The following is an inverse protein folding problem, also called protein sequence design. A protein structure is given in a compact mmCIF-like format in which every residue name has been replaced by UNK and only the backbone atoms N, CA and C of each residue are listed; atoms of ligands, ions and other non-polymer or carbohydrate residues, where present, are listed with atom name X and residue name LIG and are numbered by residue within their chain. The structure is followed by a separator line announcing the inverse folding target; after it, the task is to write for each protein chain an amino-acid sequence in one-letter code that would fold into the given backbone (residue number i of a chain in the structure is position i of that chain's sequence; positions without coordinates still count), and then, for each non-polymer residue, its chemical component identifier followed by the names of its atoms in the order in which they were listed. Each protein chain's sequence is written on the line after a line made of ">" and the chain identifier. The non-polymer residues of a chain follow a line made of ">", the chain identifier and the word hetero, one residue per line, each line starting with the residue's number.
data_IF_004098695738
#
_entry.id   IF_004098695738
#
_cell.length_a   1.000
_cell.length_b   1.000
_cell.length_c   1.000
_cell.angle_alpha   90.00
_cell.angle_beta   90.00
_cell.angle_gamma   90.00
#
_symmetry.space_group_name_H-M   'P 1'
#
loop_
_entity.id
_entity.type
_entity.pdbx_description
1 polymer ?
#
# COMPACT_ATOMS: atom_id res chain seq x y z
N UNK A 1 -12.00 -7.89 -25.39
CA UNK A 1 -11.66 -9.23 -24.71
C UNK A 1 -10.58 -9.34 -23.69
N UNK A 2 -10.72 -10.08 -22.46
CA UNK A 2 -9.82 -10.78 -21.14
C UNK A 2 -9.53 -11.86 -21.22
N UNK A 3 -8.40 -12.81 -21.69
CA UNK A 3 -7.87 -14.01 -21.38
C UNK A 3 -7.58 -14.01 -19.68
N UNK A 4 -8.67 -15.16 -19.55
CA UNK A 4 -8.34 -15.70 -18.55
C UNK A 4 -7.73 -17.55 -18.13
N UNK A 5 -7.27 -18.18 -16.97
CA UNK A 5 -7.16 -19.57 -17.36
C UNK A 5 -8.14 -20.40 -17.85
N UNK A 6 -9.66 -20.08 -17.56
CA UNK A 6 -10.67 -20.76 -17.83
C UNK A 6 -11.55 -20.42 -19.08
N UNK A 7 -10.44 -19.55 -19.71
CA UNK A 7 -11.74 -19.02 -21.19
C UNK A 7 -11.54 -17.26 -21.26
N UNK A 8 -12.50 -16.99 -21.95
CA UNK A 8 -12.02 -15.69 -22.33
C UNK A 8 -13.76 -14.78 -22.23
N UNK A 9 -13.22 -13.73 -21.82
CA UNK A 9 -14.42 -12.62 -21.54
C UNK A 9 -14.38 -11.37 -22.73
N UNK A 10 -15.72 -11.18 -22.86
CA UNK A 10 -16.28 -9.95 -24.11
C UNK A 10 -16.50 -8.94 -22.95
N UNK A 11 -16.06 -8.15 -23.20
CA UNK A 11 -16.60 -6.56 -21.96
C UNK A 11 -16.30 -5.18 -23.37
N UNK A 12 -17.39 -4.18 -23.12
CA UNK A 12 -17.08 -2.85 -23.55
C UNK A 12 -16.07 -2.22 -22.87
N UNK A 13 -16.08 -2.16 -21.92
CA UNK A 13 -14.65 -1.34 -20.67
C UNK A 13 -14.49 -2.78 -19.83
N UNK A 14 -13.01 -1.83 -19.87
CA UNK A 14 -12.00 -3.17 -18.61
C UNK A 14 -12.01 -1.99 -17.71
N UNK A 15 -11.47 -2.54 -16.69
CA UNK A 15 -10.66 -2.28 -15.40
C UNK A 15 -9.33 -2.81 -14.69
N UNK A 16 -8.37 -1.85 -14.96
CA UNK A 16 -7.16 -2.48 -14.53
C UNK A 16 -7.10 -2.14 -12.60
N UNK A 17 -7.07 -3.23 -11.59
CA UNK A 17 -6.99 -2.48 -10.28
C UNK A 17 -5.80 -3.70 -9.46
N UNK A 18 -4.94 -4.18 -10.62
CA UNK A 18 -4.07 -4.76 -10.04
C UNK A 18 -3.15 -4.58 -8.76
N UNK A 19 -2.62 -3.07 -8.87
CA UNK A 19 -1.76 -2.31 -8.27
C UNK A 19 -0.40 -2.94 -8.38
N UNK A 20 -0.01 -3.57 -6.71
CA UNK A 20 1.20 -3.91 -6.72
C UNK A 20 1.39 -5.34 -7.60
N UNK A 21 0.15 -6.17 -7.66
CA UNK A 21 0.57 -7.67 -8.36
C UNK A 21 -0.14 -7.10 -10.29
N UNK A 22 0.40 -6.49 -10.56
CA UNK A 22 -0.08 -5.71 -12.61
C UNK A 22 0.74 -6.79 -13.06
N UNK A 23 2.29 -6.99 -12.19
CA UNK A 23 2.90 -7.96 -13.45
C UNK A 23 3.12 -7.52 -14.59
N UNK A 24 3.28 -8.64 -15.49
CA UNK A 24 3.39 -7.94 -16.62
C UNK A 24 2.07 -8.10 -17.49
N UNK A 25 1.13 -7.47 -17.06
CA UNK A 25 -0.02 -7.08 -17.19
C UNK A 25 -0.33 -6.00 -18.12
N UNK A 26 0.55 -4.71 -18.38
CA UNK A 26 0.47 -4.18 -18.47
C UNK A 26 2.01 -3.55 -18.30
N UNK A 27 2.91 -3.32 -19.31
CA UNK A 27 4.53 -2.68 -18.92
C UNK A 27 4.21 -1.15 -18.72
N UNK A 28 3.54 -0.73 -19.41
CA UNK A 28 3.17 0.87 -19.52
C UNK A 28 2.86 1.25 -17.51
N UNK A 29 1.51 0.80 -17.03
CA UNK A 29 1.59 0.67 -15.74
C UNK A 29 2.18 0.19 -14.62
N UNK A 30 2.84 -0.62 -15.10
CA UNK A 30 3.79 -1.63 -14.09
C UNK A 30 5.36 -1.11 -14.18
N UNK A 31 5.32 0.09 -14.62
CA UNK A 31 6.39 0.74 -14.87
C UNK A 31 6.59 1.92 -13.95
N UNK A 32 4.79 2.20 -13.92
CA UNK A 32 4.63 3.76 -12.67
C UNK A 32 4.37 3.35 -11.35
N UNK A 33 4.64 1.93 -11.15
CA UNK A 33 4.51 1.21 -9.66
C UNK A 33 5.56 0.74 -9.14
N UNK A 34 6.16 1.13 -8.45
CA UNK A 34 7.09 0.68 -7.22
C UNK A 34 6.43 -0.20 -5.91
N UNK A 35 6.66 -1.62 -6.09
CA UNK A 35 5.92 -2.52 -5.36
C UNK A 35 6.77 -2.24 -4.10
N UNK A 36 6.58 -2.26 -2.88
CA UNK A 36 6.88 -2.31 -0.79
C UNK A 36 5.85 -2.94 -0.82
N UNK A 37 7.21 -3.63 0.77
CA UNK A 37 5.91 -5.11 1.42
C UNK A 37 5.61 -4.04 2.33
N UNK A 38 4.43 -4.51 2.90
CA UNK A 38 4.21 -3.84 4.48
C UNK A 38 3.50 -4.81 5.16
N UNK A 39 3.90 -4.80 6.70
CA UNK A 39 3.62 -5.81 7.34
C UNK A 39 3.24 -5.54 8.84
N UNK A 40 2.20 -6.28 9.71
CA UNK A 40 1.23 -6.31 10.38
C UNK A 40 1.86 -7.36 11.66
N UNK A 41 1.60 -7.10 13.12
CA UNK A 41 1.93 -7.88 13.81
C UNK A 41 0.51 -7.36 14.92
N UNK A 42 -0.12 -8.56 14.88
CA UNK A 42 -1.31 -8.70 16.44
C UNK A 42 -0.55 -9.72 17.43
N UNK A 43 -0.83 -8.96 17.95
CA UNK A 43 -1.09 -9.94 19.98
C UNK A 43 -1.76 -10.81 20.33
N UNK A 44 -1.84 -11.38 21.06
CA UNK A 44 -3.00 -11.88 21.58
C UNK A 44 -3.71 -10.93 22.15
N UNK A 45 -5.28 -11.30 22.72
CA UNK A 45 -6.11 -10.27 22.93
C UNK A 45 -5.74 -9.33 24.33
N UNK A 46 -6.14 -8.62 24.60
CA UNK A 46 -4.78 -7.62 25.74
C UNK A 46 -5.95 -7.36 26.63
N UNK A 47 -5.71 -7.87 27.95
CA UNK A 47 -6.65 -7.34 29.16
C UNK A 47 -7.15 -5.99 28.87
N UNK A 48 -7.72 -5.43 29.63
CA UNK A 48 -8.55 -4.34 28.95
C UNK A 48 -8.25 -2.72 30.15
N UNK A 49 -7.35 -3.63 31.43
CA UNK A 49 -6.63 -2.55 31.74
C UNK A 49 -5.21 -2.08 30.69
N UNK A 50 -4.50 -3.36 30.63
CA UNK A 50 -3.02 -2.59 29.47
C UNK A 50 -3.92 -1.70 28.21
N UNK A 51 -5.41 -2.40 27.40
CA UNK A 51 -5.78 -2.03 26.81
C UNK A 51 -5.87 0.13 26.57
N UNK A 52 -6.38 -0.14 27.70
CA UNK A 52 -6.47 1.23 28.24
C UNK A 52 -5.46 2.01 28.54
N UNK A 53 -4.53 1.33 29.14
CA UNK A 53 -3.12 2.13 29.31
C UNK A 53 -2.61 2.44 27.69
N UNK A 54 -2.14 1.69 27.24
CA UNK A 54 -1.73 1.83 25.76
C UNK A 54 -2.03 2.65 24.91
N UNK A 55 -3.52 2.50 24.67
CA UNK A 55 -4.77 3.61 23.76
C UNK A 55 -5.77 4.07 24.78
N UNK A 56 -5.68 4.51 25.36
CA UNK A 56 -6.53 5.50 26.54
C UNK A 56 -7.98 5.54 25.74
N UNK A 57 -8.07 6.42 24.56
CA UNK A 57 -8.93 6.61 23.28
C UNK A 57 -9.29 5.69 22.39
N UNK A 58 -8.67 5.04 22.82
CA UNK A 58 -8.78 3.78 21.33
C UNK A 58 -8.74 4.13 20.00
N UNK A 59 -8.13 5.51 19.42
CA UNK A 59 -7.68 5.82 17.95
C UNK A 59 -6.56 5.26 17.40
N UNK A 60 -6.46 4.94 16.28
CA UNK A 60 -5.64 4.67 15.79
C UNK A 60 -4.46 6.06 15.40
N UNK A 61 -3.47 5.50 15.47
CA UNK A 61 -2.05 6.18 15.48
C UNK A 61 -1.47 5.81 14.36
N UNK A 62 -0.64 7.10 13.83
CA UNK A 62 0.47 6.94 12.91
C UNK A 62 1.30 7.95 13.54
N UNK A 63 2.63 7.24 13.49
CA UNK A 63 3.87 8.31 13.37
C UNK A 63 4.05 9.39 12.36
N UNK A 64 4.95 10.22 11.98
CA UNK A 64 5.42 11.01 11.12
C UNK A 64 6.48 10.45 10.40
N UNK A 65 7.30 9.67 10.36
CA UNK A 65 8.47 9.02 9.89
C UNK A 65 7.84 8.89 8.84
N UNK A 66 9.32 9.15 7.67
CA UNK A 66 9.00 8.93 6.16
C UNK A 66 8.51 7.01 6.23
N UNK A 67 9.29 6.14 7.10
CA UNK A 67 8.74 4.56 7.06
C UNK A 67 7.85 4.77 8.60
N UNK A 68 6.65 5.31 8.45
CA UNK A 68 5.99 5.02 9.79
C UNK A 68 5.38 3.76 10.32
N UNK A 69 5.67 3.61 11.71
CA UNK A 69 4.99 2.64 12.54
C UNK A 69 3.58 3.24 12.72
N UNK A 70 2.49 1.98 12.57
CA UNK A 70 1.37 2.42 13.06
C UNK A 70 0.49 1.63 13.72
N UNK A 71 -0.55 1.86 14.38
CA UNK A 71 -1.29 1.19 15.01
C UNK A 71 -2.33 1.25 15.84
N UNK A 72 -3.61 0.47 16.02
CA UNK A 72 -4.23 0.79 16.83
C UNK A 72 -4.87 -0.94 17.53
N UNK A 73 -6.37 -0.79 17.84
CA UNK A 73 -6.87 -2.20 19.11
C UNK A 73 -7.57 -2.15 17.63
N UNK A 74 -7.74 -3.48 17.58
CA UNK A 74 -8.74 -4.61 17.25
C UNK A 74 -10.23 -4.28 17.79
N UNK A 75 -11.32 -5.33 17.74
CA UNK A 75 -12.71 -5.53 18.08
C UNK A 75 -13.06 -5.86 19.04
N UNK A 76 -11.82 -6.93 18.88
CA UNK A 76 -12.13 -8.38 20.88
C UNK A 76 -10.49 -7.80 21.09
N UNK A 77 -9.56 -6.82 20.91
CA UNK A 77 -8.95 -6.07 22.07
C UNK A 77 -7.29 -6.52 21.73
N UNK A 78 -7.23 -6.62 20.80
CA UNK A 78 -5.61 -7.22 20.08
C UNK A 78 -5.23 -5.98 19.47
N UNK A 79 -3.47 -5.56 20.00
CA UNK A 79 -3.18 -4.40 19.20
C UNK A 79 -2.93 -4.69 18.13
N UNK A 80 -2.94 -4.38 16.96
CA UNK A 80 -2.60 -4.68 15.64
C UNK A 80 -1.28 -3.28 15.76
N UNK A 81 -0.06 -3.96 15.03
CA UNK A 81 1.01 -2.83 14.65
C UNK A 81 1.51 -3.03 13.78
N UNK A 82 1.31 -2.46 12.75
CA UNK A 82 1.88 -2.08 11.16
C UNK A 82 3.14 -1.32 11.19
N UNK A 83 3.57 -1.48 10.18
CA UNK A 83 4.97 -0.77 9.44
C UNK A 83 5.64 -1.38 8.82
N UNK A 84 6.88 -0.65 8.40
CA UNK A 84 8.37 -1.55 8.46
C UNK A 84 8.13 -1.68 6.63
N UNK A 85 7.85 -0.36 5.88
CA UNK A 85 7.59 -0.56 4.49
C UNK A 85 9.48 -1.07 3.78
N UNK A 86 8.98 -2.57 3.54
CA UNK A 86 10.62 -3.00 2.86
C UNK A 86 10.59 -3.12 1.45
N UNK A 87 11.45 -1.82 1.21
CA UNK A 87 11.73 -1.24 0.10
C UNK A 87 12.68 -2.37 -1.07
N UNK A 88 12.97 -2.88 -0.62
CA UNK A 88 13.75 -4.30 -1.29
C UNK A 88 12.62 -4.94 -2.21
N UNK A 89 11.93 -4.52 -2.13
CA UNK A 89 10.53 -6.03 -2.78
C UNK A 89 10.68 -6.85 -2.69
N UNK A 90 11.17 -7.76 -1.56
CA UNK A 90 10.71 -8.53 -1.10
C UNK A 90 10.25 -8.82 0.56
N UNK A 91 9.28 -10.17 0.67
CA UNK A 91 9.25 -10.03 2.20
C UNK A 91 10.50 -10.56 2.74
N UNK A 92 10.68 -10.10 3.98
CA UNK A 92 11.27 -10.72 5.51
C UNK A 92 11.33 -12.53 5.20
N UNK A 93 12.19 -12.97 5.64
CA UNK A 93 11.86 -14.16 6.05
C UNK A 93 11.09 -14.77 6.98
N UNK A 94 11.23 -13.82 8.15
CA UNK A 94 10.35 -13.79 9.34
C UNK A 94 10.15 -12.60 9.96
N UNK A 95 8.38 -12.13 9.45
CA UNK A 95 7.76 -10.83 9.76
C UNK A 95 7.74 -10.46 11.48
N UNK A 96 7.73 -11.35 12.17
CA UNK A 96 8.25 -11.15 13.81
C UNK A 96 9.19 -10.61 14.17
N UNK A 97 10.50 -11.89 14.05
CA UNK A 97 11.84 -10.93 14.10
C UNK A 97 12.10 -9.74 13.49
N UNK A 98 11.21 -9.26 11.98
CA UNK A 98 11.84 -8.06 11.79
C UNK A 98 10.63 -6.80 12.42
N UNK A 99 9.65 -7.13 13.08
CA UNK A 99 8.93 -5.81 13.44
C UNK A 99 8.88 -5.84 14.95
N UNK A 100 8.93 -6.83 15.94
CA UNK A 100 9.31 -7.08 17.35
C UNK A 100 9.85 -6.22 17.58
N UNK A 101 11.26 -5.76 17.02
CA UNK A 101 11.93 -4.75 17.86
C UNK A 101 11.20 -3.01 17.59
N UNK A 102 10.26 -3.23 16.98
CA UNK A 102 10.28 -1.59 16.39
C UNK A 102 8.55 -1.92 17.46
N UNK A 103 7.87 -2.57 17.37
CA UNK A 103 6.43 -3.22 18.17
C UNK A 103 7.58 -2.75 19.89
N UNK A 104 8.42 -3.27 20.30
CA UNK A 104 8.73 -3.23 21.76
C UNK A 104 9.91 -1.66 22.12
N UNK A 105 9.54 -0.90 21.12
CA UNK A 105 10.24 0.17 21.21
C UNK A 105 9.13 1.55 21.43
N UNK A 106 8.09 0.85 20.72
CA UNK A 106 6.65 2.20 21.06
C UNK A 106 6.08 1.27 22.80
N UNK A 107 6.37 0.30 22.78
CA UNK A 107 5.33 -0.21 23.80
C UNK A 107 6.18 -1.52 24.32
N UNK A 108 7.19 -0.94 25.20
CA UNK A 108 7.71 -1.64 26.22
C UNK A 108 7.27 -2.99 27.19
N UNK A 109 6.36 -2.23 27.73
CA UNK A 109 5.19 -2.74 28.49
C UNK A 109 4.54 -4.55 28.00
N UNK A 110 4.63 -4.63 26.52
CA UNK A 110 4.02 -5.65 25.85
C UNK A 110 5.68 -6.76 26.36
N UNK A 111 6.53 -6.43 26.55
CA UNK A 111 7.57 -7.54 26.46
C UNK A 111 6.66 -8.67 27.31
N UNK A 112 7.21 -10.00 26.42
CA UNK A 112 6.42 -11.23 26.74
C UNK A 112 4.90 -11.33 26.66
N UNK A 113 4.41 -10.62 25.92
CA UNK A 113 3.19 -11.22 25.34
C UNK A 113 3.39 -11.70 24.18
N UNK A 114 2.35 -12.51 23.60
CA UNK A 114 2.82 -13.29 22.56
C UNK A 114 2.11 -12.68 21.34
N UNK A 115 2.84 -13.31 20.30
CA UNK A 115 2.39 -12.29 18.95
C UNK A 115 1.61 -13.68 18.53
N UNK A 116 0.34 -13.95 18.13
CA UNK A 116 -0.94 -14.52 17.50
C UNK A 116 -0.81 -14.67 16.14
N UNK A 117 -1.04 -13.37 15.60
CA UNK A 117 -0.94 -13.23 14.02
C UNK A 117 0.37 -11.87 13.24
N UNK A 118 0.49 -12.61 12.12
CA UNK A 118 1.41 -11.77 11.68
C UNK A 118 1.01 -12.13 9.84
N UNK A 119 1.15 -10.86 9.51
CA UNK A 119 1.25 -11.12 7.60
C UNK A 119 1.58 -10.10 7.23
N UNK A 120 1.65 -9.94 5.48
CA UNK A 120 2.11 -8.84 4.89
C UNK A 120 1.51 -8.79 3.49
N UNK A 121 1.63 -8.19 2.79
CA UNK A 121 1.72 -7.95 1.84
C UNK A 121 2.45 -6.61 0.82
N UNK A 122 2.23 -6.80 -0.96
CA UNK A 122 2.74 -5.58 -1.40
C UNK A 122 1.22 -4.79 -1.51
N UNK A 123 2.23 -3.43 -1.42
CA UNK A 123 1.62 -2.03 -1.90
C UNK A 123 2.57 -1.31 -3.11
N UNK A 124 1.65 -0.71 -3.41
CA UNK A 124 2.24 0.23 -4.80
C UNK A 124 1.89 1.21 -4.86
N UNK A 125 3.40 1.88 -4.70
CA UNK A 125 3.91 3.54 -4.41
C UNK A 125 3.86 3.75 -5.60
N UNK A 126 3.73 5.03 -5.92
CA UNK A 126 3.76 5.70 -6.88
C UNK A 126 5.04 7.39 -6.93
N UNK A 127 5.45 7.34 -7.81
CA UNK A 127 6.85 8.04 -7.37
C UNK A 127 6.47 9.47 -6.82
N UNK A 128 5.05 10.06 -7.50
CA UNK A 128 4.55 11.63 -6.69
C UNK A 128 3.54 11.02 -5.34
N UNK A 129 3.24 9.82 -5.14
CA UNK A 129 2.41 9.75 -4.33
C UNK A 129 1.21 9.70 -4.06
N UNK A 130 0.22 10.40 -5.24
CA UNK A 130 -0.59 10.55 -5.55
C UNK A 130 -1.25 8.88 -6.27
N UNK A 131 -2.68 8.47 -6.22
CA UNK A 131 -3.45 7.56 -6.67
C UNK A 131 -3.14 7.90 -8.19
N UNK A 132 -3.04 6.84 -8.46
CA UNK A 132 -3.01 7.13 -10.60
C UNK A 132 -4.37 6.31 -11.13
N UNK A 133 -5.43 7.36 -11.50
CA UNK A 133 -6.70 6.99 -11.99
C UNK A 133 -6.70 7.70 -13.10
N UNK A 134 -6.89 6.38 -14.43
CA UNK A 134 -6.52 7.13 -15.71
C UNK A 134 -7.31 5.51 -16.79
N UNK A 135 -7.25 6.07 -18.05
CA UNK A 135 -7.16 5.18 -19.10
C UNK A 135 -6.07 5.57 -19.91
N UNK A 136 -6.09 3.98 -20.47
CA UNK A 136 -4.72 3.77 -21.14
C UNK A 136 -5.28 4.68 -22.34
N UNK A 137 -3.94 5.18 -23.22
CA UNK A 137 -3.42 5.74 -24.33
C UNK A 137 -4.12 5.41 -25.42
N UNK A 138 -3.72 4.39 -25.97
CA UNK A 138 -4.02 2.99 -26.90
C UNK A 138 -5.55 2.73 -26.64
N UNK A 139 -6.02 2.27 -25.73
CA UNK A 139 -7.23 1.22 -25.41
C UNK A 139 -8.14 2.58 -24.31
N UNK A 140 -8.75 3.27 -25.14
CA UNK A 140 -9.57 4.67 -24.44
C UNK A 140 -10.70 4.02 -23.60
N UNK A 141 -11.14 2.88 -23.69
CA UNK A 141 -12.49 1.60 -22.65
C UNK A 141 -11.52 0.80 -21.83
N UNK A 142 -9.92 0.91 -21.45
CA UNK A 142 -9.11 -0.01 -20.66
C UNK A 142 -9.06 1.53 -19.63
N UNK A 143 -9.48 1.38 -18.07
CA UNK A 143 -9.84 2.43 -17.30
C UNK A 143 -8.29 1.72 -16.20
N UNK A 144 -7.92 2.09 -15.76
CA UNK A 144 -6.92 1.88 -14.08
C UNK A 144 -6.64 2.78 -12.95
N UNK A 145 -6.68 2.20 -11.55
CA UNK A 145 -6.64 2.90 -10.78
C UNK A 145 -5.53 1.99 -9.74
N UNK A 146 -4.77 2.45 -9.30
CA UNK A 146 -3.88 1.81 -8.94
C UNK A 146 -2.59 2.99 -7.78
N UNK A 147 -1.38 2.21 -7.02
CA UNK A 147 -0.56 3.20 -6.91
C UNK A 147 -0.86 4.12 -5.72
N UNK A 148 -1.66 3.61 -4.61
CA UNK A 148 -2.96 4.26 -4.11
C UNK A 148 -1.42 4.87 -2.58
N UNK A 149 -0.45 4.30 -2.69
CA UNK A 149 0.78 4.58 -2.36
C UNK A 149 0.63 4.43 -0.52
N UNK A 150 -0.33 3.60 0.23
CA UNK A 150 -0.62 3.48 1.62
C UNK A 150 -1.87 4.37 1.88
N UNK A 151 -2.85 4.80 0.85
CA UNK A 151 -3.66 5.03 1.22
C UNK A 151 -5.42 4.46 0.32
N UNK A 152 -4.85 2.98 0.28
CA UNK A 152 -5.88 1.93 -0.48
C UNK A 152 -7.24 1.95 0.42
N UNK A 153 -7.17 1.89 1.63
CA UNK A 153 -8.32 1.98 1.74
C UNK A 153 -8.97 2.88 2.06
N UNK A 154 -8.71 4.12 2.10
CA UNK A 154 -9.64 5.56 2.16
C UNK A 154 -9.97 6.17 0.59
N UNK A 155 -9.12 6.50 -0.31
CA UNK A 155 -8.79 6.56 -1.45
C UNK A 155 -9.68 5.63 -2.55
N UNK A 156 -9.57 4.12 -2.38
CA UNK A 156 -10.50 3.65 -3.53
C UNK A 156 -11.89 3.70 -3.55
N UNK A 157 -12.66 4.27 -2.37
CA UNK A 157 -13.66 4.46 -3.28
C UNK A 157 -14.17 5.81 -3.55
N UNK A 158 -13.54 6.70 -3.66
CA UNK A 158 -13.51 7.73 -4.46
C UNK A 158 -13.07 7.20 -6.04
N UNK A 159 -11.51 6.47 -5.72
CA UNK A 159 -11.44 6.09 -7.58
C UNK A 159 -11.96 5.03 -8.26
N UNK A 160 -12.76 4.30 -7.37
CA UNK A 160 -13.63 3.55 -7.76
C UNK A 160 -15.21 4.17 -8.27
N UNK A 161 -15.71 5.83 -7.44
CA UNK A 161 -16.77 6.33 -7.91
C UNK A 161 -16.48 7.01 -9.17
N UNK A 162 -15.18 7.99 -9.36
CA UNK A 162 -14.83 8.32 -10.65
C UNK A 162 -14.52 7.48 -12.05
N UNK A 163 -13.97 6.18 -11.60
CA UNK A 163 -13.94 5.23 -12.55
C UNK A 163 -15.44 5.02 -13.55
N UNK A 164 -16.16 4.61 -12.49
CA UNK A 164 -17.66 4.67 -12.77
C UNK A 164 -18.62 5.73 -13.52
N UNK A 165 -18.20 6.90 -13.04
CA UNK A 165 -18.44 7.86 -13.57
C UNK A 165 -17.98 8.33 -15.08
N UNK A 166 -16.53 8.12 -15.01
CA UNK A 166 -16.35 8.21 -16.55
C UNK A 166 -17.06 6.84 -17.26
N UNK A 167 -17.01 5.62 -16.71
CA UNK A 167 -17.41 4.83 -17.88
C UNK A 167 -19.41 5.21 -18.37
N UNK A 168 -19.76 6.23 -17.46
CA UNK A 168 -21.04 6.50 -17.99
C UNK A 168 -21.14 7.60 -18.67
N UNK A 169 -20.04 8.02 -18.81
CA UNK A 169 -19.42 9.85 -19.78
C UNK A 169 -19.52 10.43 -19.04
N UNK A 170 -19.52 10.81 -17.62
CA UNK A 170 -19.00 11.74 -16.94
C UNK A 170 -17.39 11.52 -16.39
N UNK A 171 -17.02 12.66 -16.62
CA UNK A 171 -15.36 12.75 -16.41
C UNK A 171 -14.35 13.93 -15.81
N UNK A 172 -15.15 14.42 -15.32
CA UNK A 172 -14.59 15.91 -14.90
C UNK A 172 -13.78 15.34 -13.28
N UNK A 173 -14.48 14.67 -12.75
CA UNK A 173 -13.37 14.49 -11.68
C UNK A 173 -12.47 13.29 -12.61
N UNK A 174 -13.07 12.57 -13.19
CA UNK A 174 -11.77 11.62 -13.72
C UNK A 174 -10.86 12.32 -14.47
N UNK A 175 -11.05 13.06 -14.77
CA UNK A 175 -10.08 13.83 -15.91
C UNK A 175 -9.00 14.84 -14.68
N UNK A 176 -9.39 15.44 -14.35
CA UNK A 176 -8.60 16.00 -13.35
C UNK A 176 -7.60 14.98 -12.66
N UNK A 177 -8.10 13.60 -11.84
CA UNK A 177 -6.63 12.52 -11.93
C UNK A 177 -6.13 12.13 -12.96
N UNK A 178 -6.71 12.04 -14.17
CA UNK A 178 -5.98 11.70 -15.06
C UNK A 178 -4.81 12.52 -15.98
N UNK A 179 -5.02 13.45 -15.76
CA UNK A 179 -4.12 14.60 -16.04
C UNK A 179 -2.90 14.74 -15.30
N UNK A 180 -2.60 14.14 -14.20
CA UNK A 180 -1.89 14.14 -13.28
C UNK A 180 -0.78 13.50 -13.73
N UNK A 181 0.77 13.61 -14.41
CA UNK A 181 1.61 13.24 -14.59
C UNK A 181 2.35 12.45 -13.51
N UNK A 182 2.46 11.15 -14.64
CA UNK A 182 3.04 9.89 -13.27
C UNK A 182 4.15 9.32 -14.07
N UNK A 183 5.56 9.48 -13.27
CA UNK A 183 6.79 9.16 -13.92
C UNK A 183 6.94 7.72 -13.96
N UNK A 184 7.45 7.43 -15.65
CA UNK A 184 7.90 6.00 -15.18
C UNK A 184 9.25 5.31 -14.34
N UNK A 185 9.53 4.62 -13.78
CA UNK A 185 10.70 4.67 -12.90
C UNK A 185 11.42 3.85 -13.81
N UNK A 186 12.61 4.91 -14.22
CA UNK A 186 14.01 4.63 -15.48
C UNK A 186 14.60 3.20 -14.92
N UNK A 187 15.14 2.58 -15.74
CA UNK A 187 16.00 1.18 -15.43
C UNK A 187 15.26 0.19 -15.55
N UNK A 188 13.58 0.15 -15.24
CA UNK A 188 12.75 -1.14 -15.72
C UNK A 188 12.74 -2.23 -14.68
N UNK A 189 12.34 -3.03 -14.15
CA UNK A 189 12.39 -3.90 -13.19
C UNK A 189 13.47 -3.91 -12.53
N UNK A 190 14.62 -4.05 -13.12
CA UNK A 190 15.86 -4.10 -12.65
C UNK A 190 16.21 -3.26 -11.54
N UNK A 191 15.91 -1.78 -12.11
CA UNK A 191 16.56 -0.70 -11.12
C UNK A 191 15.52 -0.25 -9.89
N UNK A 192 14.24 -0.87 -9.95
CA UNK A 192 13.43 -0.22 -9.12
C UNK A 192 13.32 -0.67 -7.65
N UNK A 193 13.95 -1.39 -7.25
CA UNK A 193 14.66 -1.64 -5.71
C UNK A 193 15.85 -1.32 -5.35
N UNK A 194 16.58 -1.04 -6.49
CA UNK A 194 17.74 0.00 -5.70
C UNK A 194 17.78 1.50 -5.93
N UNK A 195 16.28 2.11 -7.10
CA UNK A 195 16.00 3.52 -6.85
C UNK A 195 15.34 3.45 -5.70
N UNK A 196 14.44 2.78 -5.34
CA UNK A 196 13.82 2.94 -3.81
C UNK A 196 14.66 2.70 -2.67
N UNK A 197 15.68 1.64 -2.29
CA UNK A 197 15.93 2.03 -1.99
C UNK A 197 16.95 3.07 -1.34
N UNK A 198 17.75 3.59 -2.77
CA UNK A 198 18.34 4.75 -2.80
C UNK A 198 17.39 5.79 -2.08
N UNK A 199 16.27 6.01 -2.32
CA UNK A 199 15.03 7.10 -2.32
C UNK A 199 15.14 7.07 -0.75
N UNK A 200 14.82 5.92 -0.20
CA UNK A 200 14.58 5.57 1.39
C UNK A 200 15.54 5.90 2.07
N UNK A 201 16.99 5.66 1.72
CA UNK A 201 18.28 6.05 2.45
C UNK A 201 18.15 7.38 2.89
N UNK A 202 17.77 8.06 1.94
CA UNK A 202 18.03 9.61 1.24
C UNK A 202 16.74 9.73 2.27
N UNK A 203 15.72 9.79 2.35
CA UNK A 203 14.49 10.35 3.53
C UNK A 203 15.20 9.67 5.12
N UNK A 204 15.75 8.70 4.82
CA UNK A 204 16.38 8.12 6.59
C UNK A 204 17.17 9.13 6.95
N UNK A 205 17.99 9.26 6.32
CA UNK A 205 19.33 10.67 6.30
C UNK A 205 18.58 11.52 7.00
N UNK A 206 17.36 12.03 6.25
CA UNK A 206 16.72 13.72 6.43
C UNK A 206 16.39 13.46 7.97
N UNK A 207 15.84 11.96 8.24
CA UNK A 207 14.72 12.18 9.74
C UNK A 207 15.59 12.07 10.23
N UNK A 208 17.40 11.60 10.57
CA UNK A 208 18.40 11.81 11.53
C UNK A 208 18.95 13.60 11.38
N UNK A 209 18.68 14.62 10.63
CA UNK A 209 19.19 15.97 10.67
C UNK A 209 18.28 16.92 11.44
#
# INVERSE_FOLDING_TARGET
>A
QVAAAGGRVSADYRVIGCNAYLNDLSPELGGRVLPAGSYILATGVLEKRLRQRLLPQNMAVCDQNVALDYYRLSADGRLLFGGACNYSGRDPRDIKAFMLPKLMRVFPELAGTAIEFQWGGMIGIGANRLPQIGRLQDHPNVFYAQAYSGHGLNATHMAAKLVAEAIRGESRGFDLFSGVPHMTVPGGPALRSPLLALGMLWHRMKDLL
#
